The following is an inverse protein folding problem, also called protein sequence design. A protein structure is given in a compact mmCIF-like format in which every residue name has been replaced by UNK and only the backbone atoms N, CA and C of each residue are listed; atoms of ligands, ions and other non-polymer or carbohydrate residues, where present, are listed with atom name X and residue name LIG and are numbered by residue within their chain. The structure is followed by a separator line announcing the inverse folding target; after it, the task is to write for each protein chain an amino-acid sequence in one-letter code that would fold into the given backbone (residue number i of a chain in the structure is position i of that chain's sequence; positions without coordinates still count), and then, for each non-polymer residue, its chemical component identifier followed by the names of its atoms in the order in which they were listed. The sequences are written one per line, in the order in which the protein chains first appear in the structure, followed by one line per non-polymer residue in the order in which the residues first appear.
data_IF_972885767845
#
_entry.id   IF_972885767845
#
_cell.length_a   1.000
_cell.length_b   1.000
_cell.length_c   1.000
_cell.angle_alpha   90.00
_cell.angle_beta   90.00
_cell.angle_gamma   90.00
#
_symmetry.space_group_name_H-M   'P 1'
#
loop_
_entity.id
_entity.type
_entity.pdbx_description
1 polymer ?
#
# COMPACT_ATOMS: atom_id res chain seq x y z
N UNK A 1 -38.17 28.23 -18.66
CA UNK A 1 -37.63 27.96 -19.70
C UNK A 1 -36.25 27.27 -19.32
N UNK A 2 -35.34 26.68 -18.88
CA UNK A 2 -35.54 25.32 -19.23
C UNK A 2 -34.44 24.84 -20.34
N UNK A 3 -33.46 24.78 -19.82
CA UNK A 3 -32.00 24.11 -20.13
C UNK A 3 -31.27 24.31 -21.21
N UNK A 4 -30.07 23.88 -20.37
CA UNK A 4 -28.84 23.09 -21.46
C UNK A 4 -28.02 23.87 -21.81
N UNK A 5 -26.89 23.55 -21.91
CA UNK A 5 -25.47 22.77 -22.21
C UNK A 5 -24.62 22.27 -20.71
N UNK A 6 -24.67 20.94 -20.79
CA UNK A 6 -24.07 20.36 -19.83
C UNK A 6 -22.19 20.27 -19.70
N UNK A 7 -22.43 20.70 -18.28
CA UNK A 7 -20.58 20.44 -18.30
C UNK A 7 -20.12 18.72 -18.20
N UNK A 8 -19.24 19.16 -19.30
CA UNK A 8 -17.87 17.82 -19.78
C UNK A 8 -17.88 17.44 -18.38
N UNK A 9 -18.09 16.07 -18.35
CA UNK A 9 -17.73 14.82 -17.25
C UNK A 9 -16.18 15.03 -17.56
N UNK A 10 -15.24 15.14 -16.29
CA UNK A 10 -14.13 15.26 -16.19
C UNK A 10 -13.63 13.63 -16.69
N UNK A 11 -12.71 13.57 -17.83
CA UNK A 11 -12.18 12.31 -18.00
C UNK A 11 -10.80 12.19 -17.40
N UNK A 12 -10.05 13.14 -16.86
CA UNK A 12 -8.95 12.69 -16.26
C UNK A 12 -8.43 12.51 -14.95
N UNK A 13 -9.42 12.49 -14.32
CA UNK A 13 -9.62 11.59 -12.51
C UNK A 13 -9.13 10.33 -12.63
N UNK A 14 -8.09 9.92 -11.79
CA UNK A 14 -7.58 8.98 -11.56
C UNK A 14 -8.52 8.00 -10.67
N UNK A 15 -8.38 6.32 -11.22
CA UNK A 15 -9.89 5.73 -10.29
C UNK A 15 -9.84 5.44 -8.85
N UNK A 16 -10.15 5.88 -7.99
CA UNK A 16 -10.18 5.70 -6.92
C UNK A 16 -11.35 4.47 -6.52
N UNK A 17 -10.52 3.62 -5.27
CA UNK A 17 -11.66 2.09 -5.45
C UNK A 17 -12.43 2.56 -4.00
N UNK A 18 -13.80 2.95 -4.24
CA UNK A 18 -14.37 3.36 -3.27
C UNK A 18 -15.76 1.70 -2.86
N UNK A 19 -15.63 1.51 -1.68
CA UNK A 19 -16.77 0.52 -1.75
C UNK A 19 -17.88 0.95 -0.60
N UNK A 20 -18.88 0.34 -1.18
CA UNK A 20 -20.53 0.89 -0.43
C UNK A 20 -20.47 0.11 0.88
N UNK A 21 -21.12 0.97 1.65
CA UNK A 21 -21.31 0.24 3.50
C UNK A 21 -22.75 -0.44 2.90
N UNK A 22 -22.41 -1.56 3.77
CA UNK A 22 -23.99 -2.51 4.12
C UNK A 22 -24.63 -1.34 4.78
N UNK A 23 -25.91 -2.12 4.97
CA UNK A 23 -26.52 -1.50 5.81
C UNK A 23 -26.40 -2.12 7.42
N UNK A 24 -26.38 -1.76 8.51
CA UNK A 24 -25.62 -1.74 9.76
C UNK A 24 -27.63 -1.74 10.96
N UNK A 25 -27.68 -2.91 11.60
CA UNK A 25 -28.26 -2.63 12.61
C UNK A 25 -28.21 -1.60 13.58
N UNK A 26 -29.05 -1.11 14.57
CA UNK A 26 -29.06 -0.24 15.34
C UNK A 26 -27.90 -0.94 16.49
N UNK A 27 -28.21 -2.47 16.82
CA UNK A 27 -27.22 -2.47 17.45
C UNK A 27 -25.67 -2.57 17.12
N UNK A 28 -25.59 -2.95 16.09
CA UNK A 28 -24.23 -3.10 15.62
C UNK A 28 -22.94 -1.47 15.41
N UNK A 29 -24.58 -0.56 14.85
CA UNK A 29 -23.76 0.78 15.18
C UNK A 29 -23.25 1.10 16.64
N UNK A 30 -24.14 0.37 17.78
CA UNK A 30 -23.93 0.66 18.99
C UNK A 30 -22.73 -0.14 19.70
N UNK A 31 -22.41 -0.71 19.11
CA UNK A 31 -21.33 -1.50 19.18
C UNK A 31 -19.30 -0.89 18.71
N UNK A 32 -20.06 -0.49 17.73
CA UNK A 32 -18.83 0.31 16.73
C UNK A 32 -18.46 1.51 17.65
N UNK A 33 -19.59 2.41 18.09
CA UNK A 33 -19.57 3.52 18.80
C UNK A 33 -18.81 3.11 19.98
N UNK A 34 -19.30 1.90 21.14
CA UNK A 34 -18.83 1.79 22.35
C UNK A 34 -16.69 1.58 21.78
N UNK A 35 -16.67 0.68 20.68
CA UNK A 35 -15.37 0.73 20.40
C UNK A 35 -14.63 1.98 19.97
N UNK A 36 -15.11 2.51 19.40
CA UNK A 36 -14.29 3.72 18.77
C UNK A 36 -14.53 4.94 20.29
N UNK A 37 -15.25 4.83 21.39
CA UNK A 37 -15.25 5.39 22.60
C UNK A 37 -13.82 4.80 23.56
N UNK A 38 -13.83 3.65 23.95
CA UNK A 38 -13.24 3.08 24.67
C UNK A 38 -11.36 3.07 23.97
N UNK A 39 -11.64 3.03 22.87
CA UNK A 39 -9.77 3.49 21.74
C UNK A 39 -9.36 4.50 22.17
N UNK A 40 -10.14 5.59 22.77
CA UNK A 40 -9.81 6.95 23.30
C UNK A 40 -9.79 7.36 24.73
N UNK A 41 -10.00 6.03 25.72
CA UNK A 41 -9.82 5.87 26.83
C UNK A 41 -8.60 5.36 27.31
N UNK A 42 -7.65 5.90 27.88
CA UNK A 42 -6.04 5.31 28.02
C UNK A 42 -6.18 4.13 28.78
N UNK A 43 -7.18 3.84 29.93
CA UNK A 43 -6.84 2.81 30.12
C UNK A 43 -7.95 1.64 30.01
N UNK A 44 -8.89 1.96 28.69
CA UNK A 44 -9.30 0.75 28.17
C UNK A 44 -8.96 0.52 26.94
N UNK A 45 -8.10 1.31 26.24
CA UNK A 45 -7.52 1.17 25.23
C UNK A 45 -7.26 -0.14 24.59
N UNK A 46 -6.30 -0.78 24.97
CA UNK A 46 -5.88 -2.34 25.02
C UNK A 46 -6.66 -3.02 24.89
N UNK A 47 -7.49 -3.43 26.14
CA UNK A 47 -8.53 -4.51 25.90
C UNK A 47 -9.45 -3.73 24.44
N UNK A 48 -10.07 -2.65 24.09
CA UNK A 48 -10.73 -3.03 23.03
C UNK A 48 -9.48 -2.59 21.49
N UNK A 49 -8.73 -2.69 21.35
CA UNK A 49 -7.70 -3.24 20.12
C UNK A 49 -8.34 -4.53 20.01
N UNK A 50 -7.50 -4.82 21.35
CA UNK A 50 -8.21 -6.39 21.33
C UNK A 50 -8.90 -7.28 20.91
N UNK A 51 -10.15 -6.44 21.23
CA UNK A 51 -11.50 -6.65 21.02
C UNK A 51 -12.27 -6.31 19.81
N UNK A 52 -11.38 -5.44 19.01
CA UNK A 52 -11.32 -5.04 17.55
C UNK A 52 -10.61 -6.03 16.80
N UNK A 53 -9.58 -6.49 17.25
CA UNK A 53 -8.69 -7.37 16.50
C UNK A 53 -9.52 -8.95 16.32
N UNK A 54 -10.30 -9.24 17.78
CA UNK A 54 -10.61 -11.22 17.48
C UNK A 54 -11.92 -10.91 17.36
N UNK A 55 -12.74 -10.08 17.49
CA UNK A 55 -14.03 -10.12 17.31
C UNK A 55 -15.00 -8.58 16.04
N UNK A 56 -14.59 -7.41 16.32
CA UNK A 56 -15.10 -7.29 15.66
C UNK A 56 -14.60 -6.76 13.79
N UNK A 57 -13.31 -7.17 13.82
CA UNK A 57 -12.66 -7.57 12.50
C UNK A 57 -13.06 -8.99 11.63
N UNK A 58 -13.62 -9.32 12.37
CA UNK A 58 -14.23 -10.99 11.88
C UNK A 58 -15.26 -11.10 11.51
N UNK A 59 -16.66 -10.27 12.62
CA UNK A 59 -18.02 -10.45 12.19
C UNK A 59 -18.66 -8.90 11.34
N UNK A 60 -17.53 -7.76 11.11
CA UNK A 60 -17.87 -7.10 10.52
C UNK A 60 -16.91 -6.82 9.00
N UNK A 61 -17.59 -6.56 7.93
CA UNK A 61 -17.21 -6.18 7.02
C UNK A 61 -15.80 -5.03 6.33
N UNK A 62 -15.09 -4.88 5.92
CA UNK A 62 -13.48 -4.59 6.34
C UNK A 62 -14.18 -2.51 5.71
N UNK A 63 -15.32 -2.76 4.80
CA UNK A 63 -15.38 -1.30 4.25
C UNK A 63 -16.73 -0.29 5.26
N UNK A 64 -16.64 -1.10 6.71
CA UNK A 64 -17.45 0.04 7.81
C UNK A 64 -16.96 0.57 8.17
N UNK A 65 -15.14 0.08 8.43
CA UNK A 65 -14.47 1.18 8.71
C UNK A 65 -13.60 2.39 7.80
N UNK A 66 -13.97 2.08 6.32
CA UNK A 66 -13.36 2.78 5.35
C UNK A 66 -14.34 4.17 5.28
N UNK A 67 -15.96 3.47 5.79
CA UNK A 67 -17.02 4.46 5.78
C UNK A 67 -17.34 5.33 7.20
N UNK A 68 -17.26 4.97 8.37
CA UNK A 68 -16.99 5.44 9.52
C UNK A 68 -15.72 5.24 10.19
N UNK A 69 -14.65 6.50 9.88
CA UNK A 69 -13.45 6.36 9.87
C UNK A 69 -13.10 6.48 11.51
N UNK A 70 -13.98 6.96 11.99
CA UNK A 70 -13.78 6.74 13.55
C UNK A 70 -13.02 6.20 14.34
N UNK A 71 -13.50 4.74 14.00
CA UNK A 71 -11.74 3.65 14.89
C UNK A 71 -10.85 3.98 14.33
N UNK A 72 -10.62 3.90 12.22
CA UNK A 72 -9.69 4.06 11.76
C UNK A 72 -8.72 5.45 12.94
N UNK A 73 -9.24 6.61 13.01
CA UNK A 73 -8.15 7.82 13.06
C UNK A 73 -8.44 7.28 14.63
N UNK A 74 -9.21 6.69 15.48
CA UNK A 74 -8.32 6.55 16.77
C UNK A 74 -7.04 5.78 16.87
N UNK A 75 -7.16 4.45 15.99
CA UNK A 75 -6.21 3.59 15.96
C UNK A 75 -5.01 4.13 15.40
N UNK A 76 -4.83 5.11 13.94
CA UNK A 76 -3.66 5.54 13.51
C UNK A 76 -2.88 6.19 14.33
N UNK A 77 -3.69 7.75 15.11
CA UNK A 77 -3.63 8.67 16.73
C UNK A 77 -2.47 8.03 17.55
N UNK A 78 -3.14 6.54 18.26
CA UNK A 78 -2.58 5.52 19.27
C UNK A 78 -0.85 4.93 18.18
N UNK A 79 -1.33 4.70 17.25
CA UNK A 79 0.07 4.64 15.88
C UNK A 79 1.44 5.36 16.44
N UNK A 80 1.04 6.72 16.42
CA UNK A 80 1.26 8.16 16.35
C UNK A 80 1.87 8.42 17.37
N UNK A 81 1.27 8.26 18.41
CA UNK A 81 1.38 8.27 19.84
C UNK A 81 3.00 7.33 20.21
N UNK A 82 3.30 6.82 19.91
CA UNK A 82 3.89 5.78 20.28
C UNK A 82 3.79 5.11 21.66
N UNK A 83 2.82 4.75 21.50
CA UNK A 83 2.46 4.53 23.47
C UNK A 83 3.19 3.01 23.60
N UNK A 84 2.84 2.49 24.91
CA UNK A 84 3.06 1.36 25.09
C UNK A 84 2.45 0.01 24.91
N UNK A 85 1.29 0.36 23.77
CA UNK A 85 0.14 -0.34 23.46
C UNK A 85 0.97 -0.68 21.72
N UNK A 86 1.76 -0.10 21.08
CA UNK A 86 2.17 -0.23 19.68
C UNK A 86 2.10 -1.30 18.85
N UNK A 87 2.90 -2.25 19.51
CA UNK A 87 2.70 -3.55 18.98
C UNK A 87 1.41 -4.49 19.25
N UNK A 88 0.49 -3.68 19.95
CA UNK A 88 -0.68 -4.53 20.07
C UNK A 88 -1.54 -3.09 18.49
N UNK A 89 -1.48 -2.03 18.62
CA UNK A 89 -1.96 -1.26 17.54
C UNK A 89 -1.68 -1.98 16.06
N UNK A 90 -0.23 -2.09 15.76
CA UNK A 90 0.44 -2.40 14.59
C UNK A 90 -0.10 -3.87 14.04
N UNK A 91 -0.30 -4.66 15.31
CA UNK A 91 -1.03 -6.21 14.71
C UNK A 91 -2.57 -5.84 14.44
N UNK A 92 -3.13 -4.74 15.21
CA UNK A 92 -4.76 -4.71 14.70
C UNK A 92 -4.52 -4.48 13.64
N UNK A 93 -3.58 -3.17 12.82
CA UNK A 93 -3.74 -2.49 11.93
C UNK A 93 -3.06 -3.86 10.65
N UNK A 94 -2.47 -4.43 10.84
CA UNK A 94 -2.12 -5.56 9.96
C UNK A 94 -3.12 -5.96 9.96
N UNK A 95 -4.04 -7.40 10.99
CA UNK A 95 -5.22 -7.52 10.63
C UNK A 95 -5.71 -7.01 9.85
N UNK A 96 -6.42 -5.68 9.94
CA UNK A 96 -7.20 -5.18 8.97
C UNK A 96 -6.84 -4.69 7.69
N UNK A 97 -5.58 -4.72 7.37
CA UNK A 97 -4.81 -4.72 5.92
C UNK A 97 -5.39 -6.26 5.57
N UNK A 98 -5.29 -7.63 5.77
CA UNK A 98 -5.44 -8.46 5.30
C UNK A 98 -7.11 -8.79 5.58
N UNK A 99 -8.10 -7.91 6.12
CA UNK A 99 -9.40 -8.17 5.73
C UNK A 99 -9.23 -7.51 4.76
N UNK A 100 -9.13 -5.86 4.10
CA UNK A 100 -9.29 -5.22 3.32
C UNK A 100 -8.88 -6.36 2.22
N UNK A 101 -7.90 -6.63 2.16
CA UNK A 101 -6.76 -7.18 0.91
C UNK A 101 -7.99 -8.98 0.75
N UNK A 102 -8.23 -9.42 1.59
CA UNK A 102 -9.27 -10.86 1.43
C UNK A 102 -10.86 -9.85 0.62
N UNK A 103 -11.29 -9.22 0.60
CA UNK A 103 -12.40 -8.67 0.62
C UNK A 103 -12.23 -7.94 -1.24
N UNK A 104 -11.36 -7.39 -1.28
CA UNK A 104 -10.33 -6.79 -2.59
C UNK A 104 -10.72 -7.95 -3.22
N UNK A 105 -9.63 -9.00 -3.01
CA UNK A 105 -10.13 -10.36 -3.94
C UNK A 105 -11.23 -10.47 -4.10
N UNK A 106 -11.75 -10.89 -2.83
CA UNK A 106 -13.27 -11.63 -3.21
C UNK A 106 -14.48 -10.68 -3.83
N UNK A 107 -14.45 -9.42 -3.96
CA UNK A 107 -15.18 -8.37 -4.73
C UNK A 107 -14.54 -8.82 -6.10
N UNK A 108 -13.36 -8.80 -6.82
CA UNK A 108 -12.84 -8.71 -7.74
C UNK A 108 -12.89 -10.35 -8.38
N UNK A 109 -12.81 -11.21 -7.73
CA UNK A 109 -13.32 -12.50 -8.22
C UNK A 109 -14.57 -13.22 -8.19
N UNK A 110 -15.60 -12.42 -7.52
CA UNK A 110 -17.03 -12.67 -7.53
C UNK A 110 -17.59 -12.23 -8.75
N UNK A 111 -16.95 -10.81 -8.96
CA UNK A 111 -17.32 -10.00 -10.51
C UNK A 111 -17.32 -10.84 -11.60
N UNK A 112 -15.56 -11.81 -11.71
CA UNK A 112 -15.60 -12.29 -12.94
C UNK A 112 -16.60 -14.19 -12.98
N UNK A 113 -17.25 -14.33 -11.39
CA UNK A 113 -17.77 -15.37 -11.46
C UNK A 113 -19.66 -14.95 -11.46
N UNK A 114 -19.50 -13.63 -11.88
CA UNK A 114 -20.99 -13.21 -11.96
C UNK A 114 -21.55 -13.48 -13.37
N UNK A 115 -20.71 -14.50 -14.08
CA UNK A 115 -20.86 -15.13 -15.28
C UNK A 115 -22.02 -15.88 -15.22
N UNK A 116 -21.66 -16.97 -13.91
CA UNK A 116 -22.34 -18.27 -13.78
C UNK A 116 -23.11 -18.01 -12.23
N UNK A 117 -24.15 -16.97 -11.80
CA UNK A 117 -25.21 -17.03 -11.18
C UNK A 117 -27.20 -16.73 -11.58
N UNK A 118 -26.91 -16.88 -13.08
CA UNK A 118 -28.56 -17.22 -12.61
C UNK A 118 -28.82 -18.64 -12.67
N UNK A 119 -29.35 -18.40 -11.27
CA UNK A 119 -30.21 -19.35 -10.58
C UNK A 119 -31.04 -18.59 -9.86
N UNK A 120 -32.08 -18.42 -10.76
CA UNK A 120 -33.56 -18.54 -10.12
C UNK A 120 -34.04 -19.03 -9.30
N UNK A 121 -34.51 -18.50 -8.00
CA UNK A 121 -35.97 -19.39 -7.62
C UNK A 121 -36.23 -17.94 -6.53
N UNK A 122 -36.89 -17.22 -6.94
CA UNK A 122 -37.88 -16.92 -6.64
C UNK A 122 -38.84 -14.96 -6.95
N UNK A 123 -39.91 -15.29 -7.64
CA UNK A 123 -40.88 -14.04 -7.95
C UNK A 123 -40.88 -13.09 -8.93
N UNK A 124 -40.84 -12.71 -10.03
CA UNK A 124 -42.10 -12.98 -10.68
C UNK A 124 -42.12 -12.50 -12.26
N UNK A 125 -42.92 -13.03 -13.04
CA UNK A 125 -43.39 -12.78 -14.19
C UNK A 125 -43.54 -11.27 -14.94
N UNK A 126 -42.80 -11.19 -15.98
CA UNK A 126 -43.20 -10.79 -17.06
C UNK A 126 -41.93 -10.44 -18.04
N UNK A 127 -42.28 -11.03 -19.67
CA UNK A 127 -41.73 -10.27 -20.64
C UNK A 127 -40.90 -9.05 -20.65
N UNK A 128 -39.40 -9.44 -21.24
CA UNK A 128 -38.73 -8.69 -21.89
C UNK A 128 -39.02 -8.08 -23.57
N UNK A 129 -38.73 -7.33 -24.32
CA UNK A 129 -36.86 -7.44 -24.55
C UNK A 129 -36.07 -5.89 -25.24
N UNK A 130 -35.60 -5.39 -24.14
CA UNK A 130 -34.32 -4.55 -24.97
C UNK A 130 -32.64 -4.91 -24.70
N UNK A 131 -32.05 -5.45 -25.68
CA UNK A 131 -30.90 -5.25 -26.21
C UNK A 131 -29.76 -4.36 -25.31
N UNK A 132 -28.92 -5.07 -24.94
CA UNK A 132 -27.05 -4.02 -25.55
C UNK A 132 -26.79 -3.74 -24.24
N UNK A 133 -25.90 -4.35 -23.61
CA UNK A 133 -24.33 -4.51 -22.59
C UNK A 133 -23.75 -3.35 -23.11
N UNK A 134 -24.38 -2.52 -22.21
CA UNK A 134 -22.92 -1.15 -21.28
C UNK A 134 -23.52 -0.82 -20.34
N UNK A 135 -22.27 -0.17 -19.57
CA UNK A 135 -22.28 0.68 -18.61
C UNK A 135 -22.26 -0.25 -16.78
N UNK A 136 -21.11 0.01 -16.17
CA UNK A 136 -21.17 0.37 -14.84
C UNK A 136 -21.73 1.53 -15.07
N UNK A 137 -23.07 1.83 -13.51
CA UNK A 137 -23.54 3.05 -13.89
C UNK A 137 -22.37 3.20 -12.64
N UNK A 138 -21.77 5.13 -13.32
CA UNK A 138 -21.74 6.27 -12.21
C UNK A 138 -22.83 6.27 -11.90
N UNK A 139 -23.42 6.44 -10.59
CA UNK A 139 -24.75 7.21 -9.85
C UNK A 139 -23.64 8.18 -9.41
N UNK A 140 -24.23 9.30 -9.49
CA UNK A 140 -23.95 11.15 -9.12
C UNK A 140 -25.13 10.92 -8.28
N UNK A 141 -24.99 10.46 -6.52
CA UNK A 141 -25.76 11.21 -5.63
C UNK A 141 -24.57 11.49 -4.50
N UNK A 142 -25.00 12.76 -4.42
CA UNK A 142 -24.46 13.15 -2.78
C UNK A 142 -23.00 12.93 -2.06
N UNK A 143 -22.51 14.38 -2.93
CA UNK A 143 -20.84 14.66 -2.02
C UNK A 143 -20.57 15.06 -0.85
N UNK A 144 -21.56 14.66 0.25
CA UNK A 144 -21.31 15.19 1.71
C UNK A 144 -20.92 13.75 2.56
N UNK A 145 -20.57 13.17 1.93
CA UNK A 145 -20.62 11.73 2.99
C UNK A 145 -20.26 10.64 2.21
N UNK A 146 -19.03 11.08 1.72
CA UNK A 146 -18.10 9.73 0.77
C UNK A 146 -17.43 9.40 1.80
N UNK A 147 -17.09 8.41 2.59
CA UNK A 147 -16.09 7.67 3.31
C UNK A 147 -14.80 7.46 3.17
N UNK A 148 -14.06 7.50 3.58
CA UNK A 148 -12.16 7.10 3.02
C UNK A 148 -12.30 6.12 1.52
N UNK A 149 -11.78 6.46 0.52
CA UNK A 149 -11.10 6.21 -0.57
C UNK A 149 -10.11 5.00 0.07
N UNK A 150 -10.23 3.71 -0.70
CA UNK A 150 -8.76 2.74 0.23
C UNK A 150 -7.41 3.39 -0.18
N UNK A 151 -7.37 4.28 -1.21
CA UNK A 151 -6.06 4.66 -1.67
C UNK A 151 -6.11 5.96 -0.42
N UNK A 152 -6.59 6.93 0.26
CA UNK A 152 -6.84 7.92 1.16
C UNK A 152 -6.05 6.93 2.56
N UNK A 153 -6.51 5.66 2.42
CA UNK A 153 -6.53 4.43 3.91
C UNK A 153 -4.42 4.49 3.59
N UNK A 154 -4.63 4.04 2.39
CA UNK A 154 -3.37 4.00 1.82
C UNK A 154 -2.14 5.05 2.22
N UNK A 155 -2.67 6.01 2.12
CA UNK A 155 -2.23 7.29 2.00
C UNK A 155 -1.45 7.53 3.57
N UNK A 156 -2.66 7.48 4.09
CA UNK A 156 -2.90 8.15 6.06
C UNK A 156 -1.87 6.83 6.57
N UNK A 157 -1.98 5.56 6.32
CA UNK A 157 -0.78 4.20 6.96
C UNK A 157 0.74 4.57 6.47
N UNK A 158 0.66 5.13 5.16
CA UNK A 158 2.09 5.13 4.79
C UNK A 158 2.89 6.20 5.35
N UNK A 159 1.93 7.32 5.66
CA UNK A 159 1.85 8.89 5.99
C UNK A 159 2.46 8.19 7.48
N UNK A 160 1.85 7.69 8.51
CA UNK A 160 1.78 7.77 9.67
C UNK A 160 2.64 6.38 10.29
N UNK A 161 2.59 5.20 10.00
CA UNK A 161 3.71 4.37 9.98
C UNK A 161 3.63 3.16 9.06
N UNK A 162 4.12 3.89 7.83
CA UNK A 162 4.49 2.84 6.53
C UNK A 162 5.90 1.76 6.95
N UNK A 163 6.94 1.81 7.22
CA UNK A 163 7.77 1.47 7.77
C UNK A 163 7.18 -0.03 8.39
N UNK A 164 6.15 0.24 9.43
CA UNK A 164 5.98 -0.49 10.70
C UNK A 164 4.81 -1.50 9.89
N UNK A 165 4.08 -1.03 8.91
CA UNK A 165 2.93 -1.95 8.94
C UNK A 165 3.06 -2.67 6.81
N UNK A 166 3.80 -3.60 6.59
CA UNK A 166 4.39 -3.91 5.23
C UNK A 166 3.24 -4.88 4.75
N UNK A 167 1.99 -5.15 5.55
CA UNK A 167 0.90 -5.31 4.95
C UNK A 167 0.27 -4.59 4.14
N UNK A 168 0.23 -2.70 3.79
CA UNK A 168 0.25 -2.47 3.19
C UNK A 168 0.75 -1.50 1.75
N UNK A 169 1.72 -2.24 1.95
CA UNK A 169 2.37 -2.40 0.20
C UNK A 169 2.17 -3.08 -0.47
N UNK A 170 1.11 -3.92 -0.31
CA UNK A 170 0.75 -5.33 -0.75
C UNK A 170 -0.85 -4.73 -1.08
N UNK A 171 -1.51 -3.67 -0.32
CA UNK A 171 -2.83 -3.07 -1.11
C UNK A 171 -2.66 -1.90 -1.86
N UNK A 172 -1.35 -1.36 -2.01
CA UNK A 172 -0.77 0.09 -2.38
C UNK A 172 -0.47 -0.73 -4.15
N UNK A 173 0.00 -1.73 -4.64
CA UNK A 173 -0.24 -2.22 -5.89
C UNK A 173 -1.47 -1.80 -6.36
N UNK A 174 -2.70 -2.09 -5.85
CA UNK A 174 -4.00 -2.42 -6.65
C UNK A 174 -5.00 -1.06 -6.39
N UNK A 175 -3.92 -0.19 -5.46
CA UNK A 175 -4.30 1.41 -6.04
C UNK A 175 -3.45 2.01 -6.83
N UNK A 176 -2.29 1.63 -6.93
CA UNK A 176 -1.92 2.16 -7.78
C UNK A 176 -1.57 1.41 -9.40
N UNK A 177 -2.34 0.48 -9.96
CA UNK A 177 -2.15 -0.29 -11.13
C UNK A 177 -1.05 0.04 -12.11
N UNK A 178 -1.61 1.34 -12.43
CA UNK A 178 -0.47 1.73 -13.27
C UNK A 178 -0.16 3.80 -13.14
N UNK A 179 1.76 2.68 -12.39
CA UNK A 179 2.31 3.98 -11.83
C UNK A 179 2.61 5.87 -12.37
N UNK A 180 2.80 5.13 -14.00
CA UNK A 180 2.83 6.36 -14.73
C UNK A 180 1.82 7.23 -14.54
N UNK A 181 0.75 6.73 -14.90
CA UNK A 181 -0.26 7.63 -15.36
C UNK A 181 -0.69 8.02 -13.81
N UNK A 182 -0.63 7.40 -12.74
CA UNK A 182 -0.63 7.76 -11.42
C UNK A 182 0.12 9.26 -10.93
N UNK A 183 1.48 9.32 -11.10
CA UNK A 183 1.87 10.13 -11.21
C UNK A 183 1.98 11.19 -12.01
N UNK A 184 1.77 10.77 -13.30
CA UNK A 184 1.14 12.51 -13.76
C UNK A 184 -0.20 13.12 -13.61
N UNK A 185 -1.06 11.97 -13.10
CA UNK A 185 -2.56 12.77 -12.62
C UNK A 185 -2.23 13.63 -12.07
N UNK A 186 -2.87 15.33 -12.07
CA UNK A 186 -3.48 16.28 -11.31
C UNK A 186 -4.39 15.85 -10.14
N UNK A 187 -5.11 15.48 -10.34
CA UNK A 187 -6.14 15.11 -9.45
C UNK A 187 -6.19 14.98 -7.77
N UNK A 188 -6.60 15.80 -7.25
CA UNK A 188 -6.64 16.47 -5.77
C UNK A 188 -6.84 15.11 -4.51
N UNK A 189 -7.14 14.33 -5.02
CA UNK A 189 -7.77 13.18 -4.85
C UNK A 189 -6.53 11.84 -4.20
N UNK A 190 -5.62 11.98 -5.67
CA UNK A 190 -4.46 11.40 -5.54
C UNK A 190 -3.51 12.13 -4.69
N UNK A 191 -3.65 13.16 -4.11
CA UNK A 191 -2.48 14.11 -3.51
C UNK A 191 -2.21 13.54 -2.07
N UNK A 192 -2.94 12.87 -1.69
CA UNK A 192 -3.22 12.32 -0.55
C UNK A 192 -2.31 11.05 -0.43
N UNK A 193 -2.13 9.82 -1.45
CA UNK A 193 -1.47 9.26 -1.37
C UNK A 193 -0.63 9.48 -1.92
N UNK A 194 -0.12 10.24 -3.06
CA UNK A 194 1.19 10.76 -3.33
C UNK A 194 1.80 11.31 -1.85
N UNK A 195 1.50 11.91 -1.15
CA UNK A 195 2.14 12.71 -0.05
C UNK A 195 2.74 10.95 0.50
N UNK A 196 1.76 10.75 1.17
CA UNK A 196 2.10 9.21 1.70
C UNK A 196 3.16 8.23 1.79
N UNK A 197 3.38 8.33 -0.02
CA UNK A 197 4.37 7.39 -0.64
C UNK A 197 5.65 8.12 -0.14
N UNK A 198 5.39 9.69 -0.63
CA UNK A 198 6.78 10.64 -0.45
C UNK A 198 7.27 10.48 1.20
N UNK A 199 6.44 10.75 2.16
CA UNK A 199 6.45 10.73 3.60
C UNK A 199 7.36 8.75 4.08
N UNK A 200 6.54 7.92 3.52
CA UNK A 200 7.46 6.51 3.68
C UNK A 200 8.41 6.48 2.93
N UNK A 201 8.79 7.22 1.48
CA UNK A 201 10.08 6.59 1.56
C UNK A 201 11.14 7.53 1.80
N UNK A 202 11.04 8.53 2.94
CA UNK A 202 11.99 9.52 3.29
C UNK A 202 12.04 8.92 4.45
N UNK A 203 11.02 8.34 5.48
CA UNK A 203 11.20 7.41 6.51
C UNK A 203 11.99 6.45 6.64
N UNK A 204 11.72 5.45 5.58
CA UNK A 204 12.23 4.01 4.76
C UNK A 204 14.08 4.57 4.68
N UNK A 205 14.43 5.65 3.59
CA UNK A 205 15.92 6.22 3.90
C UNK A 205 16.43 6.21 4.85
N UNK A 206 15.80 7.18 5.74
CA UNK A 206 16.00 7.48 7.41
C UNK A 206 16.23 6.42 7.63
N UNK A 207 15.72 5.52 8.03
CA UNK A 207 16.15 4.19 8.60
C UNK A 207 17.64 3.65 8.23
N UNK A 208 17.49 3.09 6.65
CA UNK A 208 18.54 2.78 6.03
C UNK A 208 19.91 3.56 6.41
N UNK A 209 19.91 4.86 6.15
CA UNK A 209 20.73 5.56 7.04
C UNK A 209 21.05 5.43 8.68
N UNK A 210 20.13 5.15 9.49
CA UNK A 210 20.18 5.23 10.84
C UNK A 210 20.66 4.15 11.38
N UNK A 211 19.93 2.76 10.85
CA UNK A 211 20.24 1.50 10.67
C UNK A 211 21.66 0.72 10.08
N UNK A 212 22.97 1.49 10.21
CA UNK A 212 23.84 0.83 9.30
C UNK A 212 24.88 0.68 10.27
N UNK A 213 24.63 1.40 11.53
CA UNK A 213 25.76 1.06 12.62
C UNK A 213 25.13 0.13 13.91
N UNK A 214 23.25 -0.29 13.98
CA UNK A 214 22.88 0.01 15.25
C UNK A 214 22.32 -2.09 15.06
N UNK A 215 21.44 -1.94 13.72
CA UNK A 215 20.31 -3.10 13.37
C UNK A 215 20.62 -3.72 11.94
N UNK A 216 21.54 -4.49 11.46
CA UNK A 216 21.43 -5.08 10.48
C UNK A 216 20.08 -6.26 10.40
N UNK A 217 19.56 -6.54 10.92
CA UNK A 217 17.68 -6.88 10.31
C UNK A 217 16.79 -5.41 10.43
N UNK A 218 16.61 -4.93 11.22
CA UNK A 218 15.65 -3.93 10.83
C UNK A 218 16.22 -2.85 9.50
N UNK A 219 17.65 -3.28 9.42
CA UNK A 219 18.26 -2.80 7.69
C UNK A 219 17.70 -3.11 7.19
N UNK A 220 17.84 -4.76 6.73
CA UNK A 220 17.96 -5.53 5.94
C UNK A 220 15.42 -5.50 6.06
N UNK A 221 14.89 -5.15 6.75
CA UNK A 221 13.68 -4.55 6.68
C UNK A 221 13.31 -3.61 5.91
N UNK A 222 14.01 -2.89 6.32
CA UNK A 222 13.80 -1.28 5.46
C UNK A 222 14.12 -1.23 4.06
N UNK A 223 15.47 -2.33 3.01
CA UNK A 223 15.48 -2.38 2.02
C UNK A 223 14.70 -3.38 1.43
N UNK A 224 13.78 -3.98 1.97
CA UNK A 224 12.76 -5.05 1.56
C UNK A 224 11.56 -4.33 1.25
N UNK A 225 10.93 -3.21 2.84
CA UNK A 225 9.94 -2.04 2.63
C UNK A 225 10.35 -1.70 1.49
N UNK A 226 11.34 -1.25 1.03
CA UNK A 226 11.84 -0.17 0.16
C UNK A 226 11.27 -0.66 -1.87
N UNK A 227 11.96 -1.90 -1.76
CA UNK A 227 12.40 -3.01 -2.87
C UNK A 227 10.49 -3.07 -2.87
N UNK A 228 9.68 -3.62 -2.44
CA UNK A 228 8.53 -3.29 -2.62
C UNK A 228 7.61 -1.86 -2.64
N UNK A 229 8.28 -0.90 -2.10
CA UNK A 229 7.06 0.34 -2.16
C UNK A 229 7.68 0.96 -3.85
N UNK A 230 9.04 1.09 -3.93
CA UNK A 230 9.37 1.47 -5.05
C UNK A 230 8.60 0.61 -6.61
N UNK A 231 8.80 -0.53 -6.54
CA UNK A 231 7.72 -1.56 -7.35
C UNK A 231 6.45 -1.68 -7.69
N UNK A 232 5.45 -1.23 -6.37
CA UNK A 232 4.63 -1.10 -6.69
C UNK A 232 4.03 0.49 -6.79
N UNK A 233 4.88 1.29 -6.55
CA UNK A 233 4.63 3.23 -7.07
C UNK A 233 5.30 3.66 -7.70
N UNK A 234 6.22 3.27 -7.66
CA UNK A 234 7.12 4.38 -8.13
C UNK A 234 7.57 3.82 -9.79
N UNK A 235 7.53 4.09 -11.39
CA UNK A 235 8.20 3.89 -12.48
C UNK A 235 9.42 4.58 -12.31
N UNK A 236 10.60 3.83 -13.07
CA UNK A 236 11.47 3.59 -13.34
C UNK A 236 11.91 4.75 -14.19
N UNK A 237 11.38 5.28 -14.91
CA UNK A 237 11.33 6.16 -16.04
C UNK A 237 11.32 7.36 -15.32
N UNK A 238 10.39 7.36 -14.36
CA UNK A 238 10.50 9.08 -13.90
C UNK A 238 10.48 8.86 -12.05
N UNK A 239 11.40 8.41 -12.02
CA UNK A 239 12.25 8.22 -10.55
C UNK A 239 13.15 8.82 -10.53
N UNK A 240 13.74 9.83 -11.24
CA UNK A 240 14.75 10.54 -10.71
C UNK A 240 14.31 11.95 -10.25
N UNK A 241 13.00 12.03 -11.22
CA UNK A 241 12.17 13.21 -10.81
C UNK A 241 11.14 13.63 -9.46
N UNK A 242 10.59 12.31 -9.08
CA UNK A 242 9.81 11.67 -8.20
C UNK A 242 11.00 11.39 -7.15
N UNK A 243 11.89 10.86 -6.83
CA UNK A 243 12.75 11.18 -5.61
C UNK A 243 13.76 11.81 -5.59
N UNK A 244 13.70 12.26 -4.59
CA UNK A 244 14.72 13.37 -3.56
C UNK A 244 15.79 13.21 -3.57
N UNK A 245 17.35 13.56 -4.33
CA UNK A 245 18.51 13.53 -4.36
C UNK A 245 19.47 12.85 -3.72
N UNK A 246 18.76 13.13 -2.14
CA UNK A 246 19.44 12.04 -0.81
C UNK A 246 18.91 10.47 -0.59
N UNK A 247 17.82 10.65 -1.10
CA UNK A 247 17.41 9.30 -1.61
C UNK A 247 17.43 8.57 -2.34
N UNK A 248 17.59 9.28 -3.88
CA UNK A 248 18.52 8.65 -4.92
C UNK A 248 20.02 7.97 -4.26
N UNK A 249 20.79 8.94 -3.73
CA UNK A 249 22.04 8.74 -3.42
C UNK A 249 22.15 7.39 -2.27
N UNK A 250 20.58 7.29 -1.18
CA UNK A 250 20.46 6.37 0.01
C UNK A 250 20.83 4.96 -1.05
N UNK A 251 19.88 5.06 -2.09
CA UNK A 251 19.53 3.69 -2.72
C UNK A 251 21.26 3.30 -3.55
N UNK A 252 22.22 4.49 -4.18
CA UNK A 252 22.81 4.08 -4.30
C UNK A 252 24.06 3.85 -3.63
N UNK A 253 24.04 4.39 -2.32
CA UNK A 253 25.20 3.55 -1.29
C UNK A 253 24.82 2.02 -0.83
N UNK A 254 22.95 1.59 -0.86
CA UNK A 254 23.06 0.33 -0.75
C UNK A 254 23.38 -0.60 -1.83
N UNK A 255 23.97 -0.15 -2.66
CA UNK A 255 24.61 -1.28 -4.05
C UNK A 255 25.80 -1.49 -3.20
N UNK A 256 26.35 -1.04 -1.89
CA UNK A 256 27.22 -1.96 -1.09
C UNK A 256 27.10 -2.24 -0.11
N UNK A 257 25.90 -2.92 0.26
CA UNK A 257 25.89 -3.81 1.45
C UNK A 257 25.91 -4.96 1.46
N UNK A 258 27.25 -5.30 1.74
CA UNK A 258 27.41 -6.89 1.47
C UNK A 258 26.41 -7.98 2.21
N UNK A 259 25.59 -7.59 2.93
CA UNK A 259 24.24 -8.36 3.43
C UNK A 259 22.95 -8.56 2.30
N UNK A 260 23.01 -7.74 1.87
CA UNK A 260 22.30 -7.18 0.98
C UNK A 260 22.59 -8.19 -0.56
N UNK A 261 23.87 -7.85 -1.19
CA UNK A 261 24.55 -8.56 -1.63
C UNK A 261 24.48 -10.68 -1.87
N UNK A 262 24.99 -10.59 -0.58
CA UNK A 262 24.82 -12.32 -0.08
C UNK A 262 23.21 -12.62 -0.46
N UNK A 263 22.31 -12.07 0.63
CA UNK A 263 21.14 -12.53 1.22
C UNK A 263 20.47 -12.56 0.15
N UNK A 264 20.18 -11.39 -0.06
CA UNK A 264 18.86 -10.96 -1.49
C UNK A 264 19.73 -10.02 -2.98
N UNK A 265 20.32 -10.93 -3.56
CA UNK A 265 20.86 -9.93 -5.04
C UNK A 265 19.67 -9.85 -5.66
N UNK A 266 18.67 -10.32 -5.88
CA UNK A 266 17.72 -9.76 -6.84
C UNK A 266 17.28 -8.83 -5.74
N UNK A 267 17.08 -8.05 -5.25
CA UNK A 267 16.80 -6.74 -4.50
C UNK A 267 17.67 -5.98 -4.72
N UNK A 268 19.09 -6.13 -4.64
CA UNK A 268 20.19 -5.73 -5.47
C UNK A 268 20.06 -5.22 -6.71
N UNK A 269 19.55 -6.26 -7.85
CA UNK A 269 19.48 -6.15 -9.07
C UNK A 269 18.78 -5.34 -9.45
N UNK A 270 17.73 -5.15 -8.82
CA UNK A 270 16.42 -4.36 -8.56
C UNK A 270 16.51 -2.79 -8.65
N UNK A 271 17.61 -2.51 -7.68
CA UNK A 271 17.57 -1.19 -7.38
C UNK A 271 19.07 -0.47 -8.25
N UNK A 272 20.15 -1.53 -8.76
CA UNK A 272 20.94 -1.30 -9.69
C UNK A 272 20.06 -0.91 -11.26
N UNK A 273 18.74 -1.63 -11.36
CA UNK A 273 18.00 -1.20 -12.54
C UNK A 273 17.26 0.78 -12.46
N UNK A 274 17.22 0.77 -10.76
CA UNK A 274 16.79 2.19 -10.85
C UNK A 274 18.23 2.90 -10.64
N UNK A 275 19.25 2.64 -10.00
CA UNK A 275 20.82 3.92 -10.08
C UNK A 275 21.20 4.17 -11.79
N UNK A 276 20.91 3.25 -12.61
CA UNK A 276 21.05 3.61 -14.11
C UNK A 276 20.05 4.61 -14.20
N UNK A 277 18.98 4.47 -14.03
CA UNK A 277 18.26 5.71 -14.31
C UNK A 277 18.51 7.36 -13.60
N UNK A 278 19.19 7.47 -12.37
CA UNK A 278 19.53 8.88 -11.72
C UNK A 278 20.72 9.19 -12.03
N UNK A 279 20.75 11.07 -12.26
CA UNK A 279 22.27 11.56 -12.87
C UNK A 279 22.93 11.66 -11.32
N UNK A 280 23.72 11.02 -10.84
CA UNK A 280 24.68 11.33 -9.96
C UNK A 280 25.73 11.36 -10.18
N UNK A 281 25.64 13.17 -9.88
CA UNK A 281 27.04 13.79 -9.76
C UNK A 281 28.21 13.55 -9.14
N UNK A 282 28.45 12.59 -8.27
CA UNK A 282 29.89 12.70 -7.07
C UNK A 282 29.80 10.65 -6.76
N UNK A 283 28.86 10.60 -7.29
CA UNK A 283 29.34 8.81 -6.88
C UNK A 283 30.45 8.12 -7.21
N UNK A 284 30.60 7.21 -6.28
CA UNK A 284 32.25 6.69 -6.51
C UNK A 284 32.28 6.17 -7.97
N UNK A 285 33.55 5.46 -8.92
CA UNK A 285 33.11 4.84 -9.75
C UNK A 285 32.40 3.42 -9.64
N UNK A 286 31.38 3.25 -9.48
CA UNK A 286 30.64 1.33 -8.74
C UNK A 286 31.30 0.36 -9.89
N UNK A 287 31.00 0.58 -11.40
CA UNK A 287 31.62 -0.35 -12.80
C UNK A 287 32.72 -1.06 -12.20
N UNK A 288 34.06 -0.34 -11.18
CA UNK A 288 35.12 -1.05 -10.88
C UNK A 288 34.99 -1.83 -10.07
N UNK A 289 34.11 -1.79 -8.38
CA UNK A 289 33.58 -2.75 -7.64
C UNK A 289 32.77 -3.91 -8.18
N UNK A 290 32.08 -4.02 -9.36
CA UNK A 290 31.13 -4.67 -9.53
C UNK A 290 31.88 -5.67 -10.28
N UNK A 291 32.64 -5.12 -11.16
CA UNK A 291 33.96 -6.19 -12.25
C UNK A 291 35.05 -6.20 -11.40
N UNK A 292 35.26 -6.03 -10.06
CA UNK A 292 36.21 -6.77 -9.23
C UNK A 292 34.87 -7.92 -8.25
N UNK A 293 33.48 -7.99 -7.91
CA UNK A 293 32.77 -9.07 -8.07
C UNK A 293 32.78 -9.90 -8.60
N UNK A 294 32.18 -9.72 -9.80
CA UNK A 294 32.43 -10.88 -11.24
C UNK A 294 33.80 -11.44 -11.17
N UNK A 295 35.09 -10.98 -11.27
CA UNK A 295 35.87 -11.31 -10.83
C UNK A 295 36.02 -11.91 -9.98
N UNK A 296 36.01 -11.89 -8.65
CA UNK A 296 35.54 -13.04 -7.94
C UNK A 296 34.97 -13.73 -7.73
N UNK A 297 33.67 -14.24 -8.84
CA UNK A 297 33.01 -14.83 -8.91
C UNK A 297 33.65 -15.52 -9.61
N UNK A 298 33.52 -15.34 -10.36
CA UNK A 298 34.53 -16.56 -11.89
C UNK A 298 36.09 -16.98 -11.21
N UNK A 299 36.50 -16.41 -10.27
CA UNK A 299 37.83 -17.01 -9.33
C UNK A 299 37.05 -17.77 -8.75
N UNK A 300 35.90 -17.91 -8.32
CA UNK A 300 35.73 -19.06 -7.00
C UNK A 300 34.74 -19.87 -7.92
N UNK A 301 34.30 -19.50 -9.04
CA UNK A 301 33.94 -20.52 -9.97
C UNK A 301 35.23 -21.40 -10.28
N UNK A 302 36.12 -20.65 -10.60
CA UNK A 302 37.50 -21.91 -11.40
C UNK A 302 37.86 -22.43 -10.04
N UNK A 303 38.15 -22.25 -8.92
CA UNK A 303 38.65 -23.19 -7.82
C UNK A 303 37.56 -24.01 -7.72
N UNK A 304 36.23 -24.10 -7.53
CA UNK A 304 35.29 -25.24 -7.57
C UNK A 304 35.26 -26.41 -9.11
N UNK A 305 35.56 -25.34 -10.23
CA UNK A 305 35.44 -26.16 -11.45
C UNK A 305 36.71 -26.93 -11.46
N UNK A 306 37.96 -26.40 -10.71
CA UNK A 306 39.42 -27.38 -10.55
C UNK A 306 39.18 -28.60 -9.69
N UNK A 307 38.86 -29.16 -10.04
CA UNK A 307 38.96 -31.04 -9.58
C UNK A 307 40.58 -30.71 -8.97
N UNK A 308 40.65 -30.65 -8.18
CA UNK A 308 42.16 -30.42 -6.75
C UNK A 308 42.29 -31.89 -7.12
N UNK A 309 42.49 -32.74 -8.15
CA UNK A 309 42.93 -34.28 -7.69
C UNK A 309 44.51 -34.34 -7.60
N UNK A 310 44.32 -34.60 -6.16
CA UNK A 310 45.77 -35.00 -6.18
C UNK A 310 46.04 -36.74 -6.25
#
# INVERSE_FOLDING_TARGET
SSDANSKSITKDAYPQIYWLSPALAESDIKVLRTVSHSLRDREQCREAINFLSTVVLQDFPPQIFLNDTSVLQSLLRLAEDKTHHQDVVIRCLSEFNYSLLRFYHFSNDCASYSGLSSVSLLSQCDSAPTEKSKNIQHAAENEVSRGMSLGDYCGFVLEKIGPEVPGILKLLCYCVPHPEKFWKSNDDRCLILKQGIRTALLRFGGDLVKDKTVDPLKRLQAHIGLFLLLRSAIPKTSAPVILPQEFQMTIYQSLLDPVLQILFPNILAFFRTYVESFEIKNGVPYEDYFKLTESLDAGACFIRTVNWSS
#
